data_IF_752539262926
#
_entry.id   IF_752539262926
#
_cell.length_a   1.000
_cell.length_b   1.000
_cell.length_c   1.000
_cell.angle_alpha   90.00
_cell.angle_beta   90.00
_cell.angle_gamma   90.00
#
_symmetry.space_group_name_H-M   'P 1'
#
loop_
_entity.id
_entity.type
_entity.pdbx_description
1 polymer ?
#
# COMPACT_ATOMS: atom_id res chain seq x y z
N UNK A 1 56.06 2.78 -46.31
CA UNK A 1 55.59 2.37 -45.02
C UNK A 1 54.22 2.81 -45.35
N UNK A 2 52.85 1.63 -45.71
CA UNK A 2 52.54 0.79 -44.92
C UNK A 2 51.71 0.93 -43.78
N UNK A 3 50.86 0.80 -43.50
CA UNK A 3 49.38 0.27 -43.59
C UNK A 3 48.15 0.87 -43.06
N UNK A 4 46.90 1.31 -43.27
CA UNK A 4 45.67 0.40 -43.58
C UNK A 4 45.28 0.95 -42.22
N UNK A 5 43.76 1.31 -41.68
CA UNK A 5 42.72 0.66 -40.82
C UNK A 5 42.47 0.37 -39.70
N UNK A 6 41.58 0.56 -38.79
CA UNK A 6 40.18 0.32 -38.70
C UNK A 6 39.19 0.93 -37.90
N UNK A 7 38.38 1.61 -38.36
CA UNK A 7 36.96 1.77 -38.06
C UNK A 7 36.36 0.80 -36.57
N UNK A 8 35.75 1.58 -36.01
CA UNK A 8 34.22 0.81 -35.11
C UNK A 8 33.74 2.27 -34.72
N UNK A 9 32.22 2.81 -35.08
CA UNK A 9 31.19 2.34 -34.95
C UNK A 9 30.94 1.31 -33.50
N UNK A 10 30.21 1.67 -32.50
CA UNK A 10 29.06 1.57 -31.68
C UNK A 10 28.16 2.45 -30.80
N UNK A 11 27.66 2.92 -30.70
CA UNK A 11 25.88 2.92 -30.57
C UNK A 11 25.80 2.69 -28.98
N UNK A 12 25.11 3.92 -28.98
CA UNK A 12 23.58 3.57 -28.41
C UNK A 12 23.22 3.27 -26.81
N UNK A 13 23.64 4.30 -26.15
CA UNK A 13 23.36 3.42 -24.57
C UNK A 13 21.97 5.02 -24.67
N UNK A 14 21.08 4.51 -25.69
CA UNK A 14 19.56 4.32 -25.05
C UNK A 14 19.33 3.64 -24.53
N UNK A 15 19.81 3.45 -23.29
CA UNK A 15 19.27 2.56 -21.85
C UNK A 15 17.77 2.61 -21.90
N UNK A 16 17.34 2.59 -22.93
CA UNK A 16 16.16 1.19 -22.35
C UNK A 16 15.46 1.32 -20.99
N UNK A 17 14.32 2.30 -21.32
CA UNK A 17 13.64 2.73 -19.67
C UNK A 17 13.13 1.36 -19.66
N UNK A 18 13.55 0.94 -17.96
CA UNK A 18 12.82 -0.84 -17.39
C UNK A 18 11.25 -0.58 -17.40
N UNK A 19 11.03 -1.10 -17.86
CA UNK A 19 9.97 -2.05 -17.55
C UNK A 19 9.23 -1.50 -15.80
N UNK A 20 8.15 -0.36 -16.23
CA UNK A 20 7.09 0.05 -15.05
C UNK A 20 8.16 -0.07 -13.54
N UNK A 21 8.77 -0.20 -13.00
CA UNK A 21 9.33 -0.31 -11.76
C UNK A 21 8.22 0.10 -10.86
N UNK A 22 7.60 -0.30 -10.16
CA UNK A 22 6.40 -0.76 -9.37
C UNK A 22 7.00 0.76 -8.62
N UNK A 23 6.02 2.06 -8.60
CA UNK A 23 6.42 3.22 -7.82
C UNK A 23 6.62 3.22 -6.44
N UNK A 24 6.25 1.89 -5.48
CA UNK A 24 6.66 1.39 -4.46
C UNK A 24 7.90 0.72 -4.21
N UNK A 25 8.43 0.16 -5.15
CA UNK A 25 9.45 -0.38 -4.67
C UNK A 25 11.01 0.79 -4.90
N UNK A 26 10.73 1.97 -6.01
CA UNK A 26 11.59 3.08 -5.79
C UNK A 26 11.47 3.48 -4.65
N UNK A 27 10.66 3.68 -4.17
CA UNK A 27 10.16 4.74 -2.91
C UNK A 27 10.55 3.55 -1.95
N UNK A 28 10.57 2.14 -1.75
CA UNK A 28 11.68 1.54 -0.45
C UNK A 28 12.87 1.79 -0.71
N UNK A 29 13.83 1.63 -2.01
CA UNK A 29 15.14 1.65 -2.37
C UNK A 29 15.26 3.24 -1.57
N UNK A 30 14.54 4.90 -1.58
CA UNK A 30 14.97 5.78 -0.66
C UNK A 30 14.64 5.22 0.49
N UNK A 31 14.02 4.97 0.96
CA UNK A 31 13.43 4.80 2.69
C UNK A 31 14.50 3.53 3.19
N UNK A 32 15.05 2.91 2.14
CA UNK A 32 16.31 2.00 3.17
C UNK A 32 17.56 3.10 3.43
N UNK A 33 17.82 4.16 3.05
CA UNK A 33 18.40 5.30 3.80
C UNK A 33 17.96 6.05 4.90
N UNK A 34 16.69 6.02 5.52
CA UNK A 34 15.88 7.03 6.33
C UNK A 34 15.59 5.97 7.69
N UNK A 35 15.69 5.05 8.04
CA UNK A 35 15.26 4.21 9.12
C UNK A 35 14.32 4.81 10.42
N UNK A 36 15.09 6.07 10.94
CA UNK A 36 14.72 7.48 11.26
C UNK A 36 13.52 7.09 11.32
N UNK A 37 12.86 7.43 10.40
CA UNK A 37 11.15 7.41 10.22
C UNK A 37 10.17 6.13 10.71
N UNK A 38 10.59 5.73 10.78
CA UNK A 38 10.31 4.05 11.78
C UNK A 38 10.44 4.30 12.74
N UNK A 39 11.15 5.10 13.44
CA UNK A 39 11.22 4.80 14.91
C UNK A 39 10.10 5.33 15.36
N UNK A 40 10.04 5.26 16.83
CA UNK A 40 8.26 5.32 17.78
C UNK A 40 8.44 6.30 18.54
N UNK A 41 9.92 6.71 18.61
CA UNK A 41 9.90 8.01 19.54
C UNK A 41 9.71 9.18 19.75
N UNK A 42 8.99 9.77 20.51
CA UNK A 42 8.00 11.16 20.44
C UNK A 42 8.99 12.34 20.73
N UNK A 43 10.27 11.95 20.81
CA UNK A 43 11.63 12.95 22.34
C UNK A 43 11.21 14.04 20.69
N UNK A 44 11.27 15.15 21.28
CA UNK A 44 10.74 16.24 20.11
C UNK A 44 12.26 16.42 19.21
N UNK A 45 13.06 16.44 19.34
CA UNK A 45 14.86 16.24 18.54
C UNK A 45 14.12 15.23 17.58
N UNK A 46 13.76 14.41 18.06
CA UNK A 46 13.83 13.34 16.97
C UNK A 46 12.62 13.39 15.88
N UNK A 47 11.58 14.05 16.58
CA UNK A 47 10.60 14.77 15.70
C UNK A 47 11.12 15.62 14.69
N UNK A 48 11.75 16.36 14.89
CA UNK A 48 11.97 17.25 13.93
C UNK A 48 13.16 16.32 13.10
N UNK A 49 14.29 15.22 13.42
CA UNK A 49 14.98 14.57 12.51
C UNK A 49 13.79 14.31 11.73
N UNK A 50 13.31 13.87 12.56
CA UNK A 50 12.02 12.50 10.66
C UNK A 50 10.97 13.89 10.26
N UNK A 51 10.77 14.94 10.77
CA UNK A 51 10.57 15.97 9.45
C UNK A 51 11.46 16.49 8.77
N UNK A 52 12.76 16.58 8.73
CA UNK A 52 13.78 16.99 7.63
C UNK A 52 13.92 15.74 7.14
N UNK A 53 13.85 14.23 7.85
CA UNK A 53 13.95 13.51 6.61
C UNK A 53 12.86 13.50 5.44
N UNK A 54 11.76 13.69 6.01
CA UNK A 54 10.47 13.44 5.30
C UNK A 54 10.88 14.36 4.08
N UNK A 55 11.41 15.45 4.47
CA UNK A 55 11.54 16.60 2.78
C UNK A 55 12.77 16.03 2.47
N UNK A 56 13.89 15.17 2.82
CA UNK A 56 14.78 14.65 1.84
C UNK A 56 14.21 13.53 1.07
N UNK A 57 13.94 13.00 1.64
CA UNK A 57 12.84 11.59 0.54
C UNK A 57 11.68 12.57 -0.21
N UNK A 58 10.86 13.17 0.29
CA UNK A 58 10.21 13.85 -0.77
C UNK A 58 10.89 14.77 -1.84
N UNK A 59 11.78 15.46 -1.75
CA UNK A 59 13.22 15.81 -2.56
C UNK A 59 13.63 14.77 -3.84
N UNK A 60 14.05 13.74 -2.91
CA UNK A 60 14.47 12.44 -3.62
C UNK A 60 13.48 11.45 -4.58
N UNK A 61 11.98 11.60 -3.92
CA UNK A 61 11.35 10.74 -4.47
C UNK A 61 10.56 11.29 -5.67
N UNK A 62 10.60 12.86 -5.95
CA UNK A 62 10.15 13.69 -7.15
C UNK A 62 11.43 13.91 -8.09
N UNK A 63 12.58 13.64 -7.53
CA UNK A 63 13.96 13.56 -8.67
C UNK A 63 13.46 11.98 -9.40
N UNK A 64 13.03 10.90 -8.43
CA UNK A 64 13.66 9.76 -9.04
C UNK A 64 12.22 8.74 -9.80
N UNK A 65 11.04 9.39 -9.71
CA UNK A 65 9.83 8.74 -9.96
C UNK A 65 9.22 10.17 -10.88
N UNK A 66 9.25 11.21 -10.79
CA UNK A 66 9.15 12.16 -11.46
C UNK A 66 7.27 12.58 -11.53
N UNK A 67 6.76 12.24 -9.84
CA UNK A 67 5.22 12.43 -9.89
C UNK A 67 5.19 13.57 -8.48
N UNK A 68 4.34 14.36 -8.74
CA UNK A 68 4.44 15.82 -8.01
C UNK A 68 3.27 15.15 -6.82
N UNK A 69 3.86 14.30 -5.31
CA UNK A 69 3.19 13.85 -4.23
C UNK A 69 3.28 15.30 -3.26
N UNK A 70 2.18 15.92 -2.61
CA UNK A 70 2.83 16.97 -1.37
C UNK A 70 3.35 16.18 0.16
N UNK A 71 4.20 16.22 0.23
CA UNK A 71 4.95 15.67 1.75
C UNK A 71 3.70 15.39 2.71
N UNK A 72 2.47 15.57 2.75
CA UNK A 72 1.37 15.23 3.35
C UNK A 72 1.25 13.84 3.08
N UNK A 73 0.80 13.49 0.99
CA UNK A 73 0.53 12.57 0.75
C UNK A 73 1.88 11.31 0.69
N UNK A 74 3.10 11.88 0.59
CA UNK A 74 3.99 11.09 1.00
C UNK A 74 3.83 10.26 2.22
N UNK A 75 3.93 11.38 3.47
CA UNK A 75 3.69 10.26 4.95
C UNK A 75 2.50 9.79 4.96
N UNK A 76 1.29 10.05 4.18
CA UNK A 76 -0.03 9.01 4.68
C UNK A 76 0.26 8.07 3.27
N UNK A 77 1.27 8.05 2.28
CA UNK A 77 1.28 7.07 1.51
C UNK A 77 2.08 5.83 2.35
N UNK A 78 3.30 6.52 3.04
CA UNK A 78 4.41 5.49 3.81
C UNK A 78 3.43 4.74 5.42
N UNK A 79 2.86 5.75 5.43
CA UNK A 79 1.76 4.95 6.97
C UNK A 79 0.62 4.11 6.19
N UNK A 80 -0.18 4.23 5.06
CA UNK A 80 -0.91 3.41 4.34
C UNK A 80 -0.17 2.07 4.53
N UNK A 81 0.84 1.87 3.55
CA UNK A 81 2.36 0.68 3.40
C UNK A 81 2.01 0.20 4.71
N UNK A 82 2.74 0.88 5.67
CA UNK A 82 3.01 0.35 7.13
C UNK A 82 1.70 -0.23 7.31
N UNK A 83 0.83 -0.11 7.27
CA UNK A 83 -0.93 -0.55 7.74
C UNK A 83 -1.31 -1.49 7.05
N UNK A 84 -0.50 -1.38 5.64
CA UNK A 84 -1.37 -2.82 5.20
C UNK A 84 -0.26 -3.93 5.57
N UNK A 85 0.79 -3.90 5.64
CA UNK A 85 1.61 -4.71 5.70
C UNK A 85 1.33 -5.20 7.03
N UNK A 86 1.08 -4.33 8.18
CA UNK A 86 0.96 -5.16 9.55
C UNK A 86 -0.51 -5.69 9.84
N UNK A 87 -1.37 -5.49 8.73
CA UNK A 87 -2.83 -6.47 8.58
C UNK A 87 -2.58 -7.75 8.36
N UNK A 88 -1.27 -8.01 7.32
CA UNK A 88 -0.79 -8.97 6.27
C UNK A 88 -0.18 -9.87 7.48
N UNK A 89 0.58 -9.29 8.49
CA UNK A 89 1.88 -9.86 9.10
C UNK A 89 1.29 -9.97 10.42
N UNK A 90 -0.06 -9.65 11.05
CA UNK A 90 -0.37 -9.95 12.19
C UNK A 90 -0.93 -11.33 12.50
N UNK A 91 0.19 -11.53 13.61
CA UNK A 91 -0.05 -13.13 13.97
C UNK A 91 -1.26 -13.54 14.49
N UNK A 92 -2.08 -12.44 15.25
CA UNK A 92 -3.21 -13.17 15.54
C UNK A 92 -4.51 -13.64 14.88
N UNK A 93 -4.29 -12.71 13.49
CA UNK A 93 -5.71 -12.97 12.30
C UNK A 93 -5.13 -13.83 11.48
N UNK A 94 -4.02 -14.02 11.26
CA UNK A 94 -3.65 -15.45 10.46
C UNK A 94 -3.89 -16.76 10.95
N UNK A 95 -4.80 -17.58 10.80
CA UNK A 95 -5.55 -19.02 11.03
C UNK A 95 -4.37 -19.44 9.67
N UNK A 96 -4.16 -20.73 9.87
CA UNK A 96 -2.98 -21.70 9.44
C UNK A 96 -2.62 -21.57 7.87
N UNK A 97 -3.19 -20.08 7.24
CA UNK A 97 -3.21 -20.01 5.44
C UNK A 97 -1.39 -19.14 5.62
N UNK A 98 -0.84 -19.64 4.56
CA UNK A 98 0.69 -18.95 4.59
C UNK A 98 0.39 -17.81 4.25
N UNK A 99 0.78 -16.61 4.48
CA UNK A 99 1.54 -15.25 4.42
C UNK A 99 2.18 -15.10 3.03
N UNK A 100 2.08 -14.66 1.71
CA UNK A 100 2.15 -14.07 0.64
C UNK A 100 2.43 -12.44 0.38
N UNK A 101 3.82 -12.07 0.40
CA UNK A 101 3.84 -10.71 0.57
C UNK A 101 4.68 -10.16 -1.00
N UNK A 102 4.14 -9.22 -1.06
CA UNK A 102 4.63 -8.68 -2.37
C UNK A 102 6.37 -7.90 -1.90
N UNK A 103 6.91 -8.03 -3.04
CA UNK A 103 8.53 -7.98 -2.98
C UNK A 103 8.85 -6.50 -2.43
N UNK A 104 7.77 -5.54 -2.36
CA UNK A 104 8.35 -4.05 -1.67
C UNK A 104 7.71 -4.33 0.37
N UNK A 105 6.98 -5.22 0.30
CA UNK A 105 6.50 -5.52 1.71
C UNK A 105 7.26 -6.37 2.51
N UNK A 106 8.15 -6.99 1.68
CA UNK A 106 9.24 -7.68 2.09
C UNK A 106 10.28 -6.73 2.33
N UNK A 107 11.22 -5.93 1.82
CA UNK A 107 11.77 -4.81 1.94
C UNK A 107 11.31 -4.43 3.05
N UNK A 108 9.89 -3.65 2.99
CA UNK A 108 9.59 -2.93 4.26
C UNK A 108 9.44 -3.36 5.62
N UNK A 109 9.11 -4.60 5.60
CA UNK A 109 9.06 -5.72 6.53
C UNK A 109 10.86 -5.75 7.53
N UNK A 110 11.72 -6.41 6.45
CA UNK A 110 13.08 -5.69 6.63
C UNK A 110 13.24 -4.50 7.47
N UNK A 111 13.16 -3.37 7.04
CA UNK A 111 13.25 -1.77 7.30
C UNK A 111 12.72 -1.99 8.97
N UNK A 112 11.59 -2.08 9.16
CA UNK A 112 10.68 -1.51 10.24
C UNK A 112 10.95 -3.25 11.36
N UNK A 113 11.57 -4.23 11.00
CA UNK A 113 11.88 -5.12 12.01
C UNK A 113 13.53 -4.61 12.01
N UNK A 114 14.61 -4.38 11.58
CA UNK A 114 15.48 -4.42 11.45
C UNK A 114 15.72 -3.30 13.53
N UNK A 115 17.21 -4.40 13.72
CA UNK A 115 17.10 -3.96 14.96
C UNK A 115 16.76 -3.54 16.42
N UNK A 116 15.54 -4.36 16.72
CA UNK A 116 15.45 -5.03 18.12
C UNK A 116 13.89 -4.98 18.14
N UNK A 117 13.42 -6.27 18.93
CA UNK A 117 12.34 -6.39 19.37
C UNK A 117 12.54 -6.37 20.63
N UNK A 118 11.96 -5.32 21.26
CA UNK A 118 11.99 -4.84 22.47
C UNK A 118 11.10 -5.88 23.32
N UNK A 119 10.36 -6.55 23.16
CA UNK A 119 9.85 -7.63 23.97
C UNK A 119 11.28 -8.56 24.26
N UNK A 120 11.87 -8.95 23.95
CA UNK A 120 13.14 -9.98 24.17
C UNK A 120 14.36 -9.48 24.96
N UNK A 121 14.11 -8.07 25.71
CA UNK A 121 15.13 -7.39 26.52
C UNK A 121 14.65 -7.89 27.45
N UNK A 122 14.55 -9.32 27.81
CA UNK A 122 14.61 -10.16 29.50
C UNK A 122 15.53 -9.02 30.10
N UNK A 123 14.95 -8.56 31.05
CA UNK A 123 15.46 -7.51 32.21
C UNK A 123 15.84 -8.54 33.08
N UNK A 124 17.05 -8.63 33.13
CA UNK A 124 17.78 -9.34 34.13
C UNK A 124 17.71 -8.98 35.70
N UNK A 125 16.62 -9.27 36.29
CA UNK A 125 16.38 -8.41 37.20
C UNK A 125 15.07 -8.75 38.39
N UNK A 126 14.99 -10.32 38.21
CA UNK A 126 14.38 -10.77 39.19
C UNK A 126 14.64 -10.74 40.28
N UNK A 127 15.33 -9.95 41.37
CA UNK A 127 15.38 -9.96 42.59
C UNK A 127 14.46 -10.07 43.42
N UNK A 128 14.13 -11.89 43.66
CA UNK A 128 13.60 -12.19 44.59
C UNK A 128 14.53 -11.87 46.10
N UNK A 129 13.92 -10.62 46.31
CA UNK A 129 14.19 -10.34 48.01
C UNK A 129 13.18 -11.15 48.42
N UNK A 130 13.60 -11.59 49.58
CA UNK A 130 12.79 -12.84 50.52
C UNK A 130 13.01 -12.36 51.73
N UNK A 131 11.03 -12.02 52.10
CA UNK A 131 11.20 -11.71 53.58
C UNK A 131 10.65 -12.87 53.97
N UNK A 132 11.14 -13.91 55.01
CA UNK A 132 10.67 -15.19 55.54
C UNK A 132 10.05 -14.47 56.64
N UNK A 133 8.81 -14.85 57.22
CA UNK A 133 8.18 -14.63 58.11
C UNK A 133 7.52 -15.60 58.37
N UNK A 134 7.45 -16.93 59.25
CA UNK A 134 7.14 -18.03 59.79
C UNK A 134 5.38 -17.82 60.06
N UNK A 135 4.82 -18.51 59.98
CA UNK A 135 3.02 -18.87 60.22
C UNK A 135 3.49 -19.06 61.52
N UNK A 136 1.96 -19.21 62.47
CA UNK A 136 0.89 -20.08 62.18
C UNK A 136 -0.28 -19.79 62.60
N UNK A 137 -1.14 -20.52 61.66
CA UNK A 137 -2.59 -21.58 62.01
C UNK A 137 -3.39 -20.51 63.32
N UNK A 138 -4.77 -20.72 62.75
CA UNK A 138 -5.92 -21.80 62.89
C UNK A 138 -7.38 -21.02 62.90
N UNK A 139 -7.73 -21.46 61.92
CA UNK A 139 -9.59 -22.14 61.63
C UNK A 139 -10.37 -21.06 62.78
N UNK A 140 -11.51 -20.49 61.82
CA UNK A 140 -13.15 -20.53 61.92
C UNK A 140 -13.90 -20.50 60.93
N UNK A 141 -14.62 -21.75 60.71
CA UNK A 141 -15.44 -22.25 59.86
C UNK A 141 -16.86 -21.48 60.24
N UNK A 142 -17.14 -20.42 58.95
CA UNK A 142 -19.12 -20.03 59.07
C UNK A 142 -19.58 -20.33 57.68
N UNK A 143 -20.24 -21.39 57.28
CA UNK A 143 -21.32 -21.72 56.36
C UNK A 143 -22.41 -20.48 56.17
N UNK A 144 -22.48 -19.70 54.79
CA UNK A 144 -23.12 -18.91 53.92
C UNK A 144 -23.14 -19.22 52.84
N UNK A 145 -24.73 -18.84 52.36
CA UNK A 145 -24.79 -19.44 51.03
C UNK A 145 -24.81 -18.95 49.70
N UNK A 146 -24.35 -19.98 48.63
CA UNK A 146 -24.41 -19.86 47.05
C UNK A 146 -25.86 -19.04 46.49
N UNK A 147 -25.36 -18.17 46.23
CA UNK A 147 -26.22 -16.82 45.39
C UNK A 147 -25.18 -16.83 44.13
N UNK A 148 -26.06 -17.80 42.98
CA UNK A 148 -25.06 -16.94 41.30
C UNK A 148 -25.13 -15.54 41.01
N UNK A 149 -24.91 -14.77 40.67
CA UNK A 149 -25.12 -13.04 40.19
C UNK A 149 -26.04 -13.65 38.94
N UNK A 150 -27.05 -12.70 38.45
CA UNK A 150 -27.90 -12.84 37.35
C UNK A 150 -27.14 -12.71 36.13
N UNK A 151 -27.22 -13.22 35.19
CA UNK A 151 -26.86 -13.28 33.64
C UNK A 151 -27.04 -11.75 33.03
N UNK A 152 -25.69 -10.74 33.08
CA UNK A 152 -25.38 -9.34 32.22
C UNK A 152 -25.58 -10.35 30.90
N UNK A 153 -26.58 -9.73 30.23
CA UNK A 153 -26.59 -9.44 28.91
C UNK A 153 -25.57 -9.13 28.21
N UNK A 154 -24.63 -9.59 27.72
CA UNK A 154 -23.48 -8.63 26.72
C UNK A 154 -24.69 -8.17 26.09
N UNK A 155 -24.66 -7.09 25.46
CA UNK A 155 -24.87 -6.18 24.25
C UNK A 155 -23.81 -6.56 23.39
N UNK A 156 -23.38 -7.19 22.53
CA UNK A 156 -23.04 -6.80 20.86
C UNK A 156 -23.06 -4.96 20.65
N UNK A 157 -21.30 -4.72 21.11
CA UNK A 157 -21.55 -3.16 19.83
C UNK A 157 -21.60 -3.74 18.77
N UNK A 158 -22.88 -3.85 17.78
CA UNK A 158 -22.86 -3.18 16.59
C UNK A 158 -21.81 -2.98 16.12
N UNK A 159 -21.18 -3.19 14.87
CA UNK A 159 -20.26 -2.78 13.99
C UNK A 159 -20.92 -2.41 12.78
N UNK A 160 -21.05 -0.95 12.40
CA UNK A 160 -21.17 -0.80 10.99
C UNK A 160 -19.96 0.63 11.06
N UNK A 161 -18.88 0.47 9.72
CA UNK A 161 -17.95 1.76 9.76
C UNK A 161 -19.23 2.81 8.91
N UNK A 162 -19.11 4.18 9.49
CA UNK A 162 -19.86 5.25 9.23
C UNK A 162 -18.78 5.72 8.10
N UNK A 163 -18.66 5.27 7.34
CA UNK A 163 -18.76 5.36 5.66
C UNK A 163 -19.43 6.93 5.64
N UNK A 164 -18.32 8.26 5.62
CA UNK A 164 -18.71 9.78 4.94
C UNK A 164 -19.43 9.35 3.87
N UNK A 165 -20.45 9.92 3.53
CA UNK A 165 -21.15 9.64 2.33
C UNK A 165 -20.58 11.00 1.47
N UNK A 166 -19.96 11.03 0.76
CA UNK A 166 -20.16 12.09 0.15
C UNK A 166 -21.12 12.58 -0.63
N UNK A 167 -21.93 13.66 0.02
CA UNK A 167 -22.81 14.04 -1.09
C UNK A 167 -22.86 14.06 -2.48
N UNK A 168 -22.88 13.50 -3.26
CA UNK A 168 -23.39 13.42 -4.79
C UNK A 168 -24.46 14.82 -4.77
N UNK A 169 -24.16 15.75 -5.62
CA UNK A 169 -25.09 16.91 -5.84
C UNK A 169 -26.13 15.82 -6.60
N UNK A 170 -27.44 15.31 -6.07
CA UNK A 170 -28.30 15.10 -6.96
C UNK A 170 -28.96 16.00 -7.52
N UNK A 171 -29.20 15.80 -8.96
CA UNK A 171 -29.41 16.56 -10.08
C UNK A 171 -31.46 16.20 -9.31
N UNK A 172 -32.30 16.89 -9.64
CA UNK A 172 -33.88 17.57 -9.15
C UNK A 172 -34.28 16.08 -10.27
N UNK A 173 -33.97 14.83 -10.91
CA UNK A 173 -34.67 13.79 -11.36
C UNK A 173 -35.35 12.72 -10.28
N UNK A 174 -34.06 11.91 -9.42
CA UNK A 174 -34.37 11.08 -8.65
C UNK A 174 -35.02 10.97 -7.72
N UNK A 175 -35.48 12.26 -7.02
CA UNK A 175 -36.31 12.75 -5.91
C UNK A 175 -37.86 11.51 -5.80
N UNK A 176 -38.71 11.58 -7.19
CA UNK A 176 -39.60 11.27 -6.94
C UNK A 176 -39.82 9.90 -8.08
N UNK A 177 -38.35 9.07 -8.22
CA UNK A 177 -38.78 7.79 -8.43
C UNK A 177 -38.67 6.49 -7.38
N UNK A 178 -39.27 5.32 -8.38
CA UNK A 178 -39.72 4.31 -7.29
C UNK A 178 -38.07 3.78 -6.98
N UNK A 179 -37.83 2.70 -6.35
CA UNK A 179 -36.47 2.32 -5.47
C UNK A 179 -36.68 0.96 -7.23
N UNK A 180 -37.58 0.65 -8.18
CA UNK A 180 -37.46 -0.30 -8.79
C UNK A 180 -37.17 0.99 -10.24
N UNK A 181 -37.70 1.95 -10.43
CA UNK A 181 -37.15 2.76 -11.17
C UNK A 181 -35.66 3.11 -11.51
N UNK A 182 -35.32 3.34 -9.89
CA UNK A 182 -34.04 4.19 -9.81
C UNK A 182 -33.37 3.05 -10.61
N UNK A 183 -33.54 1.33 -10.06
CA UNK A 183 -32.13 0.33 -10.29
C UNK A 183 -32.71 0.35 -11.84
N UNK A 184 -33.85 0.50 -12.35
CA UNK A 184 -33.72 0.40 -14.10
C UNK A 184 -33.04 1.48 -14.67
N UNK A 185 -33.24 2.41 -14.12
CA UNK A 185 -32.42 4.19 -14.73
C UNK A 185 -30.89 3.58 -14.50
N UNK A 186 -30.32 3.28 -13.27
CA UNK A 186 -28.71 2.85 -13.32
C UNK A 186 -28.55 1.71 -14.14
N UNK A 187 -28.86 1.17 -14.32
CA UNK A 187 -28.82 -0.23 -15.23
C UNK A 187 -28.49 -0.09 -16.73
N UNK A 188 -29.45 0.91 -17.23
CA UNK A 188 -29.86 1.52 -18.25
C UNK A 188 -28.20 2.43 -18.74
N UNK A 189 -27.84 3.03 -18.03
CA UNK A 189 -26.76 4.35 -17.46
C UNK A 189 -25.65 3.83 -17.52
N UNK A 190 -25.46 2.08 -17.00
CA UNK A 190 -24.43 1.19 -17.12
C UNK A 190 -24.44 0.39 -18.14
N UNK A 191 -25.08 0.13 -18.83
CA UNK A 191 -25.31 -0.45 -20.77
C UNK A 191 -25.17 0.45 -21.41
N UNK A 192 -25.40 1.53 -21.44
CA UNK A 192 -24.63 3.04 -22.07
C UNK A 192 -23.16 3.04 -21.67
N UNK A 193 -22.46 3.31 -20.83
CA UNK A 193 -21.40 2.90 -20.41
C UNK A 193 -20.74 2.09 -20.93
N UNK A 194 -20.83 0.95 -21.09
CA UNK A 194 -20.24 -0.19 -21.70
C UNK A 194 -20.27 -0.01 -23.45
N UNK A 195 -21.71 0.59 -23.81
CA UNK A 195 -21.60 0.75 -25.15
C UNK A 195 -20.10 1.75 -25.52
N UNK A 196 -20.56 2.52 -24.76
CA UNK A 196 -19.15 3.46 -25.27
C UNK A 196 -18.14 3.42 -25.27
N UNK A 197 -17.67 2.34 -23.89
CA UNK A 197 -16.46 1.35 -23.94
C UNK A 197 -15.97 0.86 -25.15
N UNK A 198 -17.20 0.08 -25.58
CA UNK A 198 -16.71 -1.13 -26.66
C UNK A 198 -16.66 0.09 -27.99
N UNK A 199 -17.63 0.58 -27.86
CA UNK A 199 -17.14 1.56 -29.29
C UNK A 199 -15.42 2.07 -29.52
N UNK A 200 -15.37 2.74 -28.06
CA UNK A 200 -13.74 3.34 -28.37
C UNK A 200 -12.44 2.35 -28.62
N UNK A 201 -12.92 1.16 -28.05
CA UNK A 201 -11.98 -0.07 -28.06
C UNK A 201 -11.96 -0.12 -29.86
N UNK A 202 -13.37 -0.68 -30.38
CA UNK A 202 -13.04 -0.80 -31.57
C UNK A 202 -12.99 0.20 -32.73
N UNK A 203 -12.83 1.46 -32.50
CA UNK A 203 -11.89 2.62 -32.51
C UNK A 203 -10.76 2.71 -32.87
N UNK A 204 -9.71 1.76 -31.18
CA UNK A 204 -8.61 2.32 -31.37
C UNK A 204 -8.39 0.94 -32.23
N UNK A 205 -8.60 -0.08 -32.16
CA UNK A 205 -8.26 -1.32 -32.93
C UNK A 205 -8.65 -1.06 -34.51
N UNK A 206 -9.32 0.08 -34.77
CA UNK A 206 -9.23 0.83 -36.41
C UNK A 206 -8.16 1.30 -36.88
N UNK A 207 -7.92 2.15 -35.91
CA UNK A 207 -6.80 2.85 -36.18
C UNK A 207 -5.24 2.39 -35.89
N UNK A 208 -4.99 1.29 -34.98
CA UNK A 208 -3.89 0.06 -35.03
C UNK A 208 -3.50 -0.29 -36.58
N UNK A 209 -4.97 -1.07 -36.79
CA UNK A 209 -5.20 -1.43 -38.46
C UNK A 209 -4.74 -0.24 -39.66
N UNK A 210 -5.07 0.84 -39.59
CA UNK A 210 -4.91 1.72 -40.68
C UNK A 210 -3.24 1.75 -40.34
N UNK A 211 -2.71 2.26 -39.10
CA UNK A 211 -1.41 2.86 -39.03
C UNK A 211 -0.59 1.70 -39.24
N UNK A 212 -0.82 0.34 -38.91
CA UNK A 212 0.17 -1.05 -39.49
C UNK A 212 0.10 -1.01 -41.36
N UNK A 213 -1.56 -0.73 -41.92
CA UNK A 213 -1.47 -1.06 -43.04
C UNK A 213 -0.56 0.11 -43.73
N UNK A 214 -0.75 1.40 -43.64
CA UNK A 214 -0.11 2.70 -44.04
C UNK A 214 1.31 1.88 -44.08
N UNK A 215 2.12 1.48 -42.88
CA UNK A 215 3.70 0.90 -42.68
C UNK A 215 3.91 0.33 -43.52
N UNK A 216 2.68 -0.99 -43.88
CA UNK A 216 3.29 -2.00 -45.10
C UNK A 216 3.23 -1.13 -45.77
N UNK A 217 2.30 -0.25 -46.72
CA UNK A 217 2.42 0.27 -48.38
C UNK A 217 3.87 1.12 -48.04
N UNK A 218 4.20 1.73 -47.15
CA UNK A 218 5.25 2.76 -47.20
C UNK A 218 6.33 1.41 -47.30
N UNK A 219 6.60 0.44 -46.88
CA UNK A 219 8.10 0.01 -46.77
C UNK A 219 7.82 -0.73 -48.43
N UNK A 220 6.60 -1.41 -48.69
CA UNK A 220 6.30 -1.73 -49.86
C UNK A 220 6.53 -0.71 -51.35
N UNK A 221 6.23 0.71 -51.49
CA UNK A 221 6.37 1.77 -51.87
C UNK A 221 7.53 1.85 -52.06
N UNK A 222 8.66 1.96 -51.29
CA UNK A 222 10.04 1.94 -50.75
C UNK A 222 10.66 0.98 -51.62
N UNK A 223 10.32 -0.24 -51.40
CA UNK A 223 11.10 -1.62 -52.04
C UNK A 223 10.58 -1.59 -53.62
N UNK A 224 9.69 -0.92 -53.83
CA UNK A 224 9.47 -1.26 -55.51
C UNK A 224 10.14 -0.02 -56.16
N UNK A 225 10.35 1.25 -55.27
CA UNK A 225 11.02 2.42 -56.42
C UNK A 225 12.33 2.38 -56.51
N UNK A 226 13.25 1.22 -56.07
CA UNK A 226 14.56 0.92 -56.24
C UNK A 226 14.67 -0.24 -57.35
N UNK A 227 13.93 -0.84 -58.00
CA UNK A 227 14.28 -1.60 -59.04
C UNK A 227 13.77 -0.93 -60.28
#
# INVERSE_FOLDING_TARGET
MSSDSENSTSDFLTEEVPAKISSNLKLMEILESYNIIFNKSQVPKIKEKKEQAYREIHQKYILQIGRDLTEKQLKKKIQNMNTELKKKTDKSATGNKKIVLNAWEKQLLVLMEGQENPVFQKVPGAMSIGSVMEQPQSSTSKTEEFIPPPPHVRLLPDKSPVTRRTKFKETDEPLNLSNTELQRLILLEQLELIRVQKEKEKLLLEKIQKINGNQFEEINNLLFRKL
#
